data_IF_056245190988
#
_entry.id   IF_056245190988
#
_cell.length_a   1.000
_cell.length_b   1.000
_cell.length_c   1.000
_cell.angle_alpha   90.00
_cell.angle_beta   90.00
_cell.angle_gamma   90.00
#
_symmetry.space_group_name_H-M   'P 1'
#
loop_
_entity.id
_entity.type
_entity.pdbx_description
1 polymer ?
#
# COMPACT_ATOMS: atom_id res chain seq x y z
N UNK A 1 -25.53 13.32 -16.97
CA UNK A 1 -24.15 14.01 -17.21
C UNK A 1 -23.27 14.01 -16.61
N UNK A 2 -22.04 13.14 -16.75
CA UNK A 2 -21.06 12.72 -15.59
C UNK A 2 -20.34 13.25 -14.70
N UNK A 3 -20.96 13.70 -13.51
CA UNK A 3 -19.86 13.97 -12.49
C UNK A 3 -18.94 13.16 -11.69
N UNK A 4 -19.75 12.30 -12.09
CA UNK A 4 -19.10 10.66 -10.88
C UNK A 4 -17.56 10.11 -11.70
N UNK A 5 -17.64 10.46 -12.79
CA UNK A 5 -16.46 9.49 -13.61
C UNK A 5 -15.00 10.30 -13.31
N UNK A 6 -14.98 11.60 -13.54
CA UNK A 6 -14.06 12.53 -13.70
C UNK A 6 -13.40 12.66 -12.22
N UNK A 7 -13.77 12.61 -11.28
CA UNK A 7 -13.82 12.29 -9.67
C UNK A 7 -12.58 11.13 -9.46
N UNK A 8 -12.97 9.84 -9.70
CA UNK A 8 -12.79 8.86 -9.44
C UNK A 8 -11.46 8.76 -10.19
N UNK A 9 -10.94 9.29 -11.50
CA UNK A 9 -9.97 9.34 -12.29
C UNK A 9 -8.66 10.10 -11.29
N UNK A 10 -9.34 11.06 -10.25
CA UNK A 10 -8.02 11.49 -9.67
C UNK A 10 -7.55 10.90 -8.17
N UNK A 11 -8.14 9.85 -7.50
CA UNK A 11 -8.15 9.49 -6.26
C UNK A 11 -7.11 8.02 -6.44
N UNK A 12 -5.77 7.67 -6.10
CA UNK A 12 -4.71 6.90 -5.93
C UNK A 12 -5.19 6.06 -5.11
N UNK A 13 -6.35 5.01 -4.63
CA UNK A 13 -6.49 4.07 -4.03
C UNK A 13 -4.99 3.19 -3.84
N UNK A 14 -5.24 2.30 -2.87
CA UNK A 14 -4.17 1.60 -2.75
C UNK A 14 -3.99 0.48 -3.78
N UNK A 15 -4.93 -0.08 -4.06
CA UNK A 15 -4.67 -1.04 -5.42
C UNK A 15 -4.14 -0.49 -6.68
N UNK A 16 -4.77 0.93 -6.57
CA UNK A 16 -4.47 1.60 -7.68
C UNK A 16 -2.57 1.69 -7.77
N UNK A 17 -2.22 2.35 -6.68
CA UNK A 17 -0.86 2.72 -6.04
C UNK A 17 0.33 0.89 -6.94
N UNK A 18 -0.83 0.15 -6.17
CA UNK A 18 0.03 -1.69 -5.79
C UNK A 18 0.56 -1.78 -7.59
N UNK A 19 -0.76 -1.47 -8.47
CA UNK A 19 -0.55 -1.89 -9.14
C UNK A 19 0.70 -1.13 -10.45
N UNK A 20 0.40 0.02 -10.15
CA UNK A 20 1.43 0.77 -11.02
C UNK A 20 3.21 0.80 -10.55
N UNK A 21 3.19 0.83 -9.10
CA UNK A 21 4.63 0.25 -8.55
C UNK A 21 5.00 -0.89 -9.21
N UNK A 22 4.31 -1.88 -9.07
CA UNK A 22 4.35 -3.14 -9.81
C UNK A 22 4.71 -3.11 -10.78
N UNK A 23 4.09 -2.62 -11.71
CA UNK A 23 4.69 -2.29 -13.26
C UNK A 23 6.28 -1.50 -13.60
N UNK A 24 6.30 -0.70 -12.75
CA UNK A 24 7.64 -0.27 -12.45
C UNK A 24 8.33 -0.89 -12.03
N UNK A 25 8.23 -1.91 -11.12
CA UNK A 25 9.38 -3.19 -10.37
C UNK A 25 9.57 -3.62 -11.43
N UNK A 26 8.63 -4.40 -12.43
CA UNK A 26 8.39 -5.14 -13.32
C UNK A 26 9.25 -4.91 -14.46
N UNK A 27 9.83 -3.47 -14.45
CA UNK A 27 10.23 -2.96 -15.49
C UNK A 27 9.22 -2.81 -17.05
N UNK A 28 8.03 -2.87 -16.95
CA UNK A 28 6.81 -2.61 -17.69
C UNK A 28 6.57 -1.55 -18.43
N UNK A 29 7.01 -0.32 -17.16
CA UNK A 29 6.95 0.98 -17.77
C UNK A 29 7.64 2.01 -16.11
N UNK A 30 8.41 2.85 -17.31
CA UNK A 30 9.04 3.75 -15.97
C UNK A 30 8.58 4.79 -15.56
N UNK A 31 9.28 5.65 -14.49
CA UNK A 31 8.79 6.36 -12.96
C UNK A 31 8.30 7.62 -14.06
N UNK A 32 8.93 7.89 -15.56
CA UNK A 32 8.78 9.13 -16.01
C UNK A 32 7.75 8.65 -16.78
N UNK A 33 7.57 8.10 -17.53
CA UNK A 33 6.21 7.15 -18.53
C UNK A 33 5.13 7.30 -17.77
N UNK A 34 5.25 6.83 -16.23
CA UNK A 34 3.91 6.76 -15.28
C UNK A 34 3.32 7.78 -14.91
N UNK A 35 4.52 9.01 -14.86
CA UNK A 35 4.56 10.27 -14.43
C UNK A 35 3.29 10.99 -15.32
N UNK A 36 4.28 11.12 -16.65
CA UNK A 36 3.25 11.80 -17.80
C UNK A 36 1.67 11.23 -17.74
N UNK A 37 1.63 9.48 -17.63
CA UNK A 37 0.62 9.14 -18.31
C UNK A 37 -0.38 9.11 -17.64
N UNK A 38 -0.41 9.59 -16.02
CA UNK A 38 -1.16 9.64 -15.13
C UNK A 38 -1.08 11.24 -14.14
N UNK A 39 -0.45 11.72 -14.89
CA UNK A 39 0.06 13.44 -14.77
C UNK A 39 0.55 13.62 -12.94
N UNK A 40 1.25 12.78 -12.35
CA UNK A 40 1.99 12.98 -11.26
C UNK A 40 3.43 13.22 -11.01
N UNK A 41 3.33 13.81 -10.21
CA UNK A 41 4.67 14.46 -10.03
C UNK A 41 5.58 12.90 -10.19
N UNK A 42 6.79 12.83 -11.00
CA UNK A 42 7.85 11.99 -10.48
C UNK A 42 8.02 11.30 -9.16
N UNK A 43 8.56 12.29 -8.45
CA UNK A 43 9.18 12.04 -7.11
C UNK A 43 8.03 11.47 -6.25
N UNK A 44 6.52 11.46 -6.67
CA UNK A 44 5.69 10.99 -5.76
C UNK A 44 5.58 9.70 -5.84
N UNK A 45 6.24 9.38 -7.44
CA UNK A 45 5.37 7.93 -8.00
C UNK A 45 7.21 7.40 -7.44
N UNK A 46 8.40 7.79 -7.36
CA UNK A 46 9.21 7.13 -6.79
C UNK A 46 9.24 6.94 -5.22
N UNK A 47 8.50 7.77 -4.29
CA UNK A 47 8.36 7.70 -3.28
C UNK A 47 7.49 6.34 -3.10
N UNK A 48 6.84 6.23 -3.91
CA UNK A 48 5.95 4.91 -3.96
C UNK A 48 6.37 3.52 -4.23
N UNK A 49 7.44 3.71 -5.17
CA UNK A 49 8.37 2.86 -5.26
C UNK A 49 9.23 2.09 -4.08
N UNK A 50 9.98 3.31 -3.66
CA UNK A 50 11.17 3.43 -2.48
C UNK A 50 9.72 2.75 -0.74
N UNK A 51 8.68 3.30 -1.08
CA UNK A 51 7.83 2.73 -0.03
C UNK A 51 7.50 1.07 -0.29
N UNK A 52 7.20 0.97 -1.53
CA UNK A 52 6.26 -0.28 -1.72
C UNK A 52 7.15 -1.81 -1.45
N UNK A 53 9.10 -1.36 -1.67
CA UNK A 53 9.89 -2.48 -1.59
C UNK A 53 10.19 -2.66 -0.01
N UNK A 54 9.91 -2.53 0.90
CA UNK A 54 10.29 -2.60 2.41
C UNK A 54 9.04 -2.61 2.86
N UNK A 55 7.93 -2.52 2.13
CA UNK A 55 6.28 -2.73 2.67
C UNK A 55 6.03 -3.82 2.56
N UNK A 56 6.73 -4.85 1.14
CA UNK A 56 6.71 -5.47 0.78
C UNK A 56 7.65 -6.85 1.42
N UNK A 57 8.82 -6.68 1.63
CA UNK A 57 9.89 -7.57 2.37
C UNK A 57 9.42 -7.32 3.83
N UNK A 58 8.44 -6.57 4.76
CA UNK A 58 8.11 -6.52 5.68
C UNK A 58 6.68 -7.77 5.70
N UNK A 59 5.82 -7.42 4.60
CA UNK A 59 4.85 -8.48 4.79
C UNK A 59 5.10 -9.66 4.23
N UNK A 60 6.33 -9.78 3.54
CA UNK A 60 6.88 -11.26 3.31
C UNK A 60 7.57 -11.76 4.39
N UNK A 61 8.55 -10.86 5.72
CA UNK A 61 8.96 -11.47 6.98
C UNK A 61 8.39 -12.02 8.04
N UNK A 62 7.10 -10.99 7.62
CA UNK A 62 5.91 -11.43 9.14
C UNK A 62 5.51 -12.48 8.69
N UNK A 63 5.34 -13.61 9.10
CA UNK A 63 4.38 -14.90 9.23
C UNK A 63 2.82 -14.36 10.04
N UNK A 64 2.07 -14.32 8.95
CA UNK A 64 0.47 -13.19 9.05
C UNK A 64 0.03 -14.36 10.41
N UNK A 65 0.23 -15.49 10.78
CA UNK A 65 0.09 -16.41 11.75
C UNK A 65 0.72 -15.93 12.86
N UNK A 66 1.71 -15.83 12.99
CA UNK A 66 2.82 -15.38 14.22
C UNK A 66 1.96 -14.01 14.71
N UNK A 67 1.53 -12.86 13.83
CA UNK A 67 1.68 -11.57 14.33
C UNK A 67 -0.34 -11.97 15.03
N UNK A 68 -1.00 -12.23 14.46
CA UNK A 68 -2.19 -13.06 14.80
C UNK A 68 -2.34 -13.80 15.96
N UNK A 69 -1.17 -14.45 16.63
CA UNK A 69 -0.62 -15.19 18.00
C UNK A 69 -0.50 -14.05 18.57
N UNK A 70 0.67 -13.07 18.73
CA UNK A 70 0.95 -12.16 19.06
C UNK A 70 -0.16 -11.14 19.51
N UNK A 71 -0.92 -10.78 19.02
CA UNK A 71 -2.19 -9.73 18.95
C UNK A 71 -3.37 -10.32 20.01
N UNK A 72 -3.45 -11.91 19.91
CA UNK A 72 -4.37 -12.44 20.90
C UNK A 72 -3.59 -12.64 22.20
N UNK A 73 -1.85 -12.65 22.39
CA UNK A 73 -1.75 -12.58 23.41
C UNK A 73 -1.48 -11.53 24.32
N UNK A 74 -1.22 -10.05 23.71
CA UNK A 74 -1.57 -9.33 24.34
C UNK A 74 -3.10 -8.55 24.59
N UNK A 75 -3.90 -9.39 24.32
CA UNK A 75 -5.26 -8.61 24.14
C UNK A 75 -5.45 -9.86 25.82
N UNK A 76 -5.45 -11.08 25.81
CA UNK A 76 -5.20 -11.80 26.92
C UNK A 76 -5.15 -11.01 28.84
N UNK A 77 -4.11 -10.32 28.75
CA UNK A 77 -3.87 -9.49 30.09
C UNK A 77 -4.60 -8.45 30.28
N UNK A 78 -5.36 -7.47 28.96
CA UNK A 78 -5.74 -6.62 29.04
C UNK A 78 -7.54 -7.03 29.23
N UNK A 79 -8.01 -7.75 28.62
CA UNK A 79 -9.43 -8.16 28.95
C UNK A 79 -9.11 -8.66 30.46
N UNK A 80 -8.69 -9.34 31.39
CA UNK A 80 -8.52 -9.64 32.44
C UNK A 80 -8.76 -8.55 33.47
N UNK A 81 -8.10 -7.39 32.93
CA UNK A 81 -8.18 -5.93 33.80
C UNK A 81 -9.74 -5.20 34.09
N UNK A 82 -10.12 -5.43 33.11
CA UNK A 82 -11.30 -4.61 32.68
C UNK A 82 -12.25 -5.63 33.55
N UNK A 83 -12.45 -6.85 33.15
CA UNK A 83 -13.75 -7.44 34.40
C UNK A 83 -13.47 -7.77 35.46
N UNK A 84 -12.72 -6.64 36.43
CA UNK A 84 -13.13 -7.10 37.74
C UNK A 84 -13.09 -5.54 38.59
#
# INVERSE_FOLDING_TARGET
MSTLMEDDIKRWTAKRKTALVLDIIQGKSTVSESSRAFDLNPSEVESWVDEGKPGMENALRTKPLEVKEQYEWLIKPVQKKVGQ
#
